data_IF_401950101238
#
_entry.id   IF_401950101238
#
_cell.length_a   1.000
_cell.length_b   1.000
_cell.length_c   1.000
_cell.angle_alpha   90.00
_cell.angle_beta   90.00
_cell.angle_gamma   90.00
#
_symmetry.space_group_name_H-M   'P 1'
#
loop_
_entity.id
_entity.type
_entity.pdbx_description
1 polymer ?
#
# COMPACT_ATOMS: atom_id res chain seq x y z
N UNK A 1 1.11 0.17 34.02
CA UNK A 1 0.39 -0.99 33.75
C UNK A 1 -0.77 -0.82 32.66
N UNK A 2 -0.67 -0.34 31.12
CA UNK A 2 -1.66 0.13 30.75
C UNK A 2 -2.48 -0.80 29.96
N UNK A 3 -4.14 -0.92 30.47
CA UNK A 3 -4.62 -1.84 29.39
C UNK A 3 -4.89 -1.56 27.77
N UNK A 4 -4.66 -2.23 27.43
CA UNK A 4 -4.80 -2.59 25.64
C UNK A 4 -6.41 -2.88 25.48
N UNK A 5 -7.09 -1.99 25.43
CA UNK A 5 -8.41 -1.69 24.51
C UNK A 5 -8.52 -2.01 23.06
N UNK A 6 -8.47 -3.15 23.27
CA UNK A 6 -8.79 -4.08 21.92
C UNK A 6 -9.88 -3.65 21.65
N UNK A 7 -10.70 -2.84 20.39
CA UNK A 7 -11.87 -3.24 19.43
C UNK A 7 -12.40 -4.89 19.32
N UNK A 8 -13.33 -4.78 19.34
CA UNK A 8 -14.21 -6.51 19.02
C UNK A 8 -13.58 -7.46 18.12
N UNK A 9 -12.53 -7.43 17.99
CA UNK A 9 -12.20 -8.05 16.23
C UNK A 9 -10.25 -8.25 16.85
N UNK A 10 -9.80 -7.30 17.94
CA UNK A 10 -8.56 -8.07 18.03
C UNK A 10 -7.30 -6.68 17.37
N UNK A 11 -7.91 -5.78 16.98
CA UNK A 11 -7.05 -4.70 16.87
C UNK A 11 -6.72 -3.72 17.42
N UNK A 12 -5.57 -3.22 17.80
CA UNK A 12 -5.04 -2.23 18.52
C UNK A 12 -5.39 -0.70 17.78
N UNK A 13 -5.62 0.02 18.73
CA UNK A 13 -5.73 1.26 18.45
C UNK A 13 -4.97 1.71 17.80
N UNK A 14 -3.50 1.85 17.97
CA UNK A 14 -2.52 1.90 17.58
C UNK A 14 -2.84 1.93 16.18
N UNK A 15 -3.12 0.49 15.45
CA UNK A 15 -3.42 0.18 14.02
C UNK A 15 -4.53 0.31 13.15
N UNK A 16 -5.41 0.97 14.00
CA UNK A 16 -6.86 1.44 13.89
C UNK A 16 -6.41 3.11 13.46
N UNK A 17 -5.45 3.52 14.48
CA UNK A 17 -5.20 5.17 13.91
C UNK A 17 -3.81 5.40 12.64
N UNK A 18 -3.45 4.16 12.66
CA UNK A 18 -2.84 4.50 11.33
C UNK A 18 -3.24 3.90 10.36
N UNK A 19 -4.42 3.46 10.14
CA UNK A 19 -5.94 2.76 9.02
C UNK A 19 -5.92 4.15 8.53
N UNK A 20 -6.74 4.95 9.87
CA UNK A 20 -7.32 6.54 9.53
C UNK A 20 -6.54 7.51 8.76
N UNK A 21 -5.24 7.37 9.14
CA UNK A 21 -4.31 8.64 8.88
C UNK A 21 -4.03 8.34 7.58
N UNK A 22 -3.84 6.96 6.92
CA UNK A 22 -3.32 6.62 5.70
C UNK A 22 -5.44 6.96 5.05
N UNK A 23 -6.09 6.55 4.88
CA UNK A 23 -7.22 6.94 4.83
C UNK A 23 -7.14 9.04 4.21
N UNK A 24 -7.07 9.46 5.03
CA UNK A 24 -6.95 10.66 5.31
C UNK A 24 -6.38 11.75 4.79
N UNK A 25 -4.86 11.24 4.25
CA UNK A 25 -3.46 11.14 3.61
C UNK A 25 -3.69 10.83 1.99
N UNK A 26 -4.64 9.83 1.98
CA UNK A 26 -5.06 9.49 0.53
C UNK A 26 -6.36 10.46 -0.27
N UNK A 27 -7.38 10.88 0.59
CA UNK A 27 -8.03 11.73 0.33
C UNK A 27 -6.98 13.02 0.05
N UNK A 28 -6.47 13.69 1.11
CA UNK A 28 -6.00 14.89 0.90
C UNK A 28 -4.84 15.28 -0.22
N UNK A 29 -4.18 13.97 -0.64
CA UNK A 29 -4.15 13.71 -2.37
C UNK A 29 -4.37 13.29 -3.51
N UNK A 30 -5.94 13.83 -3.47
CA UNK A 30 -6.96 13.45 -4.52
C UNK A 30 -7.54 12.02 -4.56
N UNK A 31 -6.94 10.84 -4.06
CA UNK A 31 -7.79 9.75 -3.96
C UNK A 31 -9.52 10.01 -3.79
N UNK A 32 -10.37 9.92 -5.14
CA UNK A 32 -11.56 10.23 -5.04
C UNK A 32 -12.14 9.07 -4.22
N UNK A 33 -11.88 8.07 -4.67
CA UNK A 33 -12.33 6.79 -3.84
C UNK A 33 -11.36 5.74 -2.85
N UNK A 34 -12.11 5.58 -1.78
CA UNK A 34 -11.05 5.17 -0.96
C UNK A 34 -12.10 4.65 0.07
N UNK A 35 -11.04 3.17 0.25
CA UNK A 35 -11.53 2.22 1.65
C UNK A 35 -10.92 1.63 2.57
N UNK A 36 -11.03 1.11 4.02
CA UNK A 36 -10.86 0.23 4.38
C UNK A 36 -10.58 -1.65 4.70
N UNK A 37 -9.63 -2.15 4.53
CA UNK A 37 -9.93 -3.16 4.88
C UNK A 37 -10.58 -4.16 3.44
N UNK A 38 -9.78 -3.43 2.36
CA UNK A 38 -10.07 -3.93 1.13
C UNK A 38 -9.65 -5.24 0.48
N UNK A 39 -10.42 -6.26 0.28
CA UNK A 39 -10.08 -7.46 -0.42
C UNK A 39 -9.69 -6.95 -1.92
N UNK A 40 -8.23 -7.74 -2.17
CA UNK A 40 -7.24 -7.26 -3.22
C UNK A 40 -7.91 -8.43 -4.13
N UNK A 41 -8.09 -7.67 -5.43
CA UNK A 41 -8.61 -9.01 -6.67
C UNK A 41 -7.52 -9.68 -7.17
N UNK A 42 -7.97 -11.02 -7.63
CA UNK A 42 -7.10 -11.84 -7.79
C UNK A 42 -6.09 -13.17 -7.26
N UNK A 43 -6.71 -12.60 -5.65
CA UNK A 43 -5.26 -13.26 -4.85
C UNK A 43 -6.64 -12.77 -3.33
N UNK A 44 -5.98 -13.93 -2.35
CA UNK A 44 -6.53 -13.64 -0.90
C UNK A 44 -6.55 -12.56 0.27
N UNK A 45 -5.51 -11.95 -0.19
CA UNK A 45 -4.78 -11.03 0.26
C UNK A 45 -5.81 -9.49 0.83
N UNK A 46 -6.03 -9.36 1.43
CA UNK A 46 -6.60 -8.08 2.24
C UNK A 46 -5.84 -6.80 2.45
N UNK A 47 -5.64 -5.69 2.36
CA UNK A 47 -5.27 -4.38 2.41
C UNK A 47 -5.79 -3.41 3.49
N UNK A 48 -4.91 -3.10 4.11
CA UNK A 48 -5.64 -1.95 5.29
C UNK A 48 -6.15 -0.97 4.28
N UNK A 49 -5.75 0.03 3.52
CA UNK A 49 -6.33 0.76 2.96
C UNK A 49 -6.15 0.44 0.92
N UNK A 50 -7.37 0.57 0.41
CA UNK A 50 -7.12 1.12 -1.20
C UNK A 50 -7.68 2.64 -1.57
N UNK A 51 -7.24 2.97 -2.30
CA UNK A 51 -7.67 4.05 -2.69
C UNK A 51 -7.84 4.07 -4.54
N UNK A 52 -8.28 5.06 -4.74
CA UNK A 52 -8.50 5.31 -6.47
C UNK A 52 -8.40 6.79 -6.95
N UNK A 53 -7.69 7.11 -7.62
CA UNK A 53 -7.82 8.59 -8.17
C UNK A 53 -8.09 8.96 -9.62
N UNK A 54 -9.19 9.62 -9.81
CA UNK A 54 -9.30 9.48 -10.78
C UNK A 54 -8.75 10.44 -11.59
N UNK A 55 -9.15 9.91 -12.98
CA UNK A 55 -8.24 10.96 -14.18
C UNK A 55 -9.19 10.86 -15.15
N UNK A 56 -9.63 12.56 -15.81
CA UNK A 56 -10.13 12.99 -16.97
C UNK A 56 -10.04 12.15 -18.26
N UNK A 57 -11.06 11.70 -18.83
CA UNK A 57 -11.35 10.80 -19.90
C UNK A 57 -10.64 9.26 -19.86
N UNK A 58 -9.71 8.93 -18.75
CA UNK A 58 -9.02 8.01 -18.72
C UNK A 58 -9.67 6.76 -17.22
N UNK A 59 -9.10 5.71 -17.55
CA UNK A 59 -8.99 5.08 -16.24
C UNK A 59 -8.35 5.10 -15.49
N UNK A 60 -8.48 5.68 -14.17
CA UNK A 60 -7.90 6.55 -13.05
C UNK A 60 -6.39 5.30 -12.28
N UNK A 61 -5.58 5.93 -11.54
CA UNK A 61 -4.46 5.37 -10.93
C UNK A 61 -4.95 4.96 -9.64
N UNK A 62 -4.51 3.95 -9.23
CA UNK A 62 -4.51 3.02 -7.70
C UNK A 62 -3.83 3.06 -6.88
N UNK A 63 -3.79 2.78 -5.66
CA UNK A 63 -2.70 2.93 -4.56
C UNK A 63 -3.40 1.84 -3.16
N UNK A 64 -2.44 1.18 -2.64
CA UNK A 64 -2.80 0.34 -1.84
C UNK A 64 -1.91 0.61 -0.63
N UNK A 65 -2.31 1.02 0.54
CA UNK A 65 -1.69 1.15 1.58
C UNK A 65 -1.91 0.14 2.82
N UNK A 66 -0.25 -0.34 3.14
CA UNK A 66 -0.49 -1.57 4.36
C UNK A 66 -0.09 -0.69 5.59
N UNK A 67 -0.43 -1.15 7.05
CA UNK A 67 -0.39 -0.62 8.40
C UNK A 67 0.38 -1.65 9.01
N UNK A 68 1.58 -1.06 9.64
CA UNK A 68 2.42 -1.45 10.62
C UNK A 68 2.60 -1.40 12.02
N UNK A 69 2.37 -1.71 12.77
CA UNK A 69 2.25 -0.88 14.40
C UNK A 69 3.33 -1.23 15.01
N UNK A 70 4.02 -2.61 14.71
CA UNK A 70 5.29 -3.46 15.24
C UNK A 70 6.30 -4.08 14.64
N UNK A 71 7.58 -3.87 14.63
CA UNK A 71 8.66 -4.35 13.96
C UNK A 71 8.35 -6.34 14.19
N UNK A 72 7.99 -6.87 14.80
CA UNK A 72 7.34 -8.00 14.74
C UNK A 72 6.77 -8.35 13.70
N UNK A 73 5.90 -7.50 13.53
CA UNK A 73 4.59 -7.64 12.20
C UNK A 73 5.23 -7.48 10.90
N UNK A 74 5.94 -6.29 11.30
CA UNK A 74 6.55 -6.06 9.71
C UNK A 74 7.72 -6.92 9.14
N UNK A 75 8.28 -7.68 10.64
CA UNK A 75 9.74 -8.39 9.91
C UNK A 75 9.20 -10.33 9.78
N UNK A 76 7.90 -10.41 10.68
CA UNK A 76 7.14 -12.12 9.87
C UNK A 76 7.00 -11.69 8.61
N UNK A 77 6.90 -10.59 8.27
CA UNK A 77 6.42 -10.79 6.46
C UNK A 77 7.59 -10.93 5.74
N UNK A 78 8.86 -10.71 6.37
CA UNK A 78 10.39 -10.82 5.95
C UNK A 78 10.97 -11.75 6.28
N UNK A 79 11.56 -12.19 5.46
CA UNK A 79 12.65 -13.47 5.77
C UNK A 79 14.25 -12.65 6.71
N UNK A 80 14.38 -13.87 7.99
CA UNK A 80 14.72 -14.06 9.12
C UNK A 80 16.41 -13.92 9.10
N UNK A 81 17.34 -13.00 7.94
CA UNK A 81 18.47 -12.87 8.14
C UNK A 81 19.44 -12.00 8.52
N UNK A 82 19.55 -11.63 9.79
CA UNK A 82 20.06 -10.66 10.33
C UNK A 82 21.25 -10.36 9.73
N UNK A 83 22.31 -11.44 9.23
CA UNK A 83 23.47 -11.25 8.43
C UNK A 83 23.02 -10.01 7.16
N UNK A 84 21.99 -10.24 6.37
CA UNK A 84 21.47 -9.91 5.02
C UNK A 84 20.81 -8.50 5.56
N UNK A 85 20.03 -8.57 6.57
CA UNK A 85 20.40 -7.02 7.02
C UNK A 85 20.88 -5.76 7.24
N UNK A 86 22.13 -6.50 7.89
CA UNK A 86 23.00 -5.66 8.56
C UNK A 86 23.57 -5.10 6.80
N UNK A 87 24.10 -6.35 6.02
CA UNK A 87 24.69 -6.18 4.71
C UNK A 87 23.62 -5.09 4.01
N UNK A 88 22.39 -5.03 4.22
CA UNK A 88 20.99 -3.88 3.71
C UNK A 88 21.52 -2.63 3.83
N UNK A 89 21.71 -2.48 5.60
CA UNK A 89 22.06 -1.27 5.92
C UNK A 89 22.89 -0.50 5.91
N UNK A 90 23.89 -0.85 5.76
CA UNK A 90 25.77 -0.80 5.09
C UNK A 90 25.81 -0.25 3.86
N UNK A 91 24.96 -0.70 3.03
CA UNK A 91 24.41 -0.67 1.37
C UNK A 91 23.48 0.69 1.39
N UNK A 92 22.40 0.59 2.25
CA UNK A 92 22.02 2.12 2.11
C UNK A 92 22.65 3.12 2.91
N UNK A 93 23.24 3.41 3.60
CA UNK A 93 24.34 4.09 4.50
C UNK A 93 25.25 4.60 2.82
N UNK A 94 25.85 3.57 2.60
CA UNK A 94 26.72 4.21 1.04
C UNK A 94 25.69 5.02 -0.17
N UNK A 95 24.78 4.38 -0.27
CA UNK A 95 23.62 5.06 -1.32
C UNK A 95 23.79 6.21 -0.59
N UNK A 96 22.98 6.06 0.14
CA UNK A 96 22.71 7.97 1.02
C UNK A 96 24.01 8.80 0.74
N UNK A 97 25.08 9.03 1.26
CA UNK A 97 26.75 8.95 1.07
C UNK A 97 26.97 9.34 -0.50
N UNK A 98 26.60 8.60 -1.24
CA UNK A 98 26.76 8.70 -2.71
C UNK A 98 25.67 9.91 -3.11
N UNK A 99 24.31 9.81 -2.71
CA UNK A 99 23.19 10.77 -3.11
C UNK A 99 23.69 12.28 -2.60
N UNK A 100 24.36 12.05 -1.21
CA UNK A 100 24.68 13.64 -0.83
C UNK A 100 25.74 14.18 -1.20
N UNK A 101 26.92 13.38 -1.95
CA UNK A 101 27.89 13.77 -3.28
C UNK A 101 27.62 14.08 -4.71
N UNK A 102 26.66 13.80 -4.61
CA UNK A 102 26.01 13.84 -6.26
C UNK A 102 25.21 14.72 -6.29
N UNK A 103 24.41 15.12 -5.06
CA UNK A 103 23.47 16.39 -4.87
C UNK A 103 24.55 17.43 -4.75
N UNK A 104 25.24 17.48 -4.37
CA UNK A 104 26.79 18.76 -4.62
C UNK A 104 27.22 19.07 -5.84
N UNK A 105 27.21 17.65 -7.01
CA UNK A 105 27.73 18.33 -8.04
C UNK A 105 26.42 18.47 -8.85
N UNK A 106 25.61 17.82 -9.03
CA UNK A 106 24.53 17.90 -9.93
C UNK A 106 23.17 18.69 -8.49
N UNK A 107 23.36 19.84 -8.30
CA UNK A 107 22.05 20.42 -8.04
C UNK A 107 20.93 21.16 -8.63
N UNK A 108 20.90 20.70 -9.83
CA UNK A 108 19.41 20.76 -10.56
C UNK A 108 18.93 19.85 -11.41
N UNK A 109 19.13 18.97 -11.00
CA UNK A 109 18.90 17.60 -11.35
C UNK A 109 17.37 17.09 -10.23
N UNK A 110 16.02 17.90 -11.27
CA UNK A 110 14.94 17.88 -10.47
C UNK A 110 14.43 17.72 -11.71
N UNK A 111 13.77 16.31 -11.45
CA UNK A 111 12.41 15.86 -12.78
C UNK A 111 11.59 16.24 -12.50
N UNK A 112 11.11 17.45 -13.02
CA UNK A 112 9.70 18.21 -13.13
C UNK A 112 8.47 17.55 -13.82
N UNK A 113 8.42 16.60 -14.68
CA UNK A 113 7.09 15.97 -14.79
C UNK A 113 6.65 15.00 -14.07
N UNK A 114 7.28 15.03 -12.58
CA UNK A 114 6.34 13.64 -11.59
C UNK A 114 4.85 14.12 -11.43
N UNK A 115 4.10 13.26 -11.84
CA UNK A 115 2.92 13.18 -11.31
C UNK A 115 2.15 13.77 -10.22
N UNK A 116 2.73 13.97 -9.35
CA UNK A 116 3.10 14.27 -8.10
C UNK A 116 4.48 15.20 -7.57
N UNK A 117 4.05 16.69 -7.67
CA UNK A 117 5.11 17.57 -7.80
C UNK A 117 5.90 17.54 -6.29
N UNK A 118 5.10 17.13 -4.88
CA UNK A 118 5.97 17.06 -3.97
C UNK A 118 6.64 15.85 -3.10
N UNK A 119 6.79 14.98 -4.83
CA UNK A 119 7.70 13.85 -4.64
C UNK A 119 8.89 14.01 -5.51
N UNK A 120 8.79 15.39 -6.00
CA UNK A 120 10.14 15.38 -6.47
C UNK A 120 11.38 15.27 -6.14
N UNK A 121 11.82 14.08 -5.98
CA UNK A 121 13.31 13.61 -5.28
C UNK A 121 14.15 13.68 -6.79
N UNK A 122 15.59 14.11 -6.53
CA UNK A 122 16.70 13.79 -7.47
C UNK A 122 16.46 12.65 -7.81
N UNK A 123 16.22 12.46 -9.30
CA UNK A 123 16.44 11.23 -9.63
C UNK A 123 18.23 10.83 -10.36
N UNK A 124 19.11 10.48 -9.26
CA UNK A 124 20.55 10.33 -9.65
C UNK A 124 20.90 9.14 -10.72
N UNK A 125 19.71 8.17 -11.10
CA UNK A 125 20.10 7.14 -12.16
C UNK A 125 20.32 7.63 -13.47
N UNK A 126 20.02 9.07 -13.84
CA UNK A 126 19.38 9.23 -15.51
C UNK A 126 21.27 10.04 -15.22
N UNK A 127 22.11 10.16 -14.23
CA UNK A 127 23.96 10.44 -14.49
C UNK A 127 24.20 9.55 -14.61
N UNK A 128 24.16 8.19 -14.91
CA UNK A 128 24.76 7.09 -15.21
C UNK A 128 26.00 6.56 -14.67
N UNK A 129 26.27 7.36 -13.38
CA UNK A 129 27.35 7.11 -12.61
C UNK A 129 27.37 5.66 -11.96
N UNK A 130 28.50 4.91 -12.70
CA UNK A 130 28.83 3.21 -12.34
C UNK A 130 28.80 3.11 -11.10
N UNK A 131 29.26 3.81 -9.95
CA UNK A 131 29.21 3.60 -8.57
C UNK A 131 27.70 3.39 -7.98
N UNK A 132 27.36 4.35 -8.58
CA UNK A 132 26.11 4.35 -8.01
C UNK A 132 25.02 3.80 -8.55
N UNK A 133 24.94 3.34 -10.15
CA UNK A 133 24.51 1.98 -10.37
C UNK A 133 24.45 0.43 -9.85
N UNK A 134 25.80 0.95 -9.51
CA UNK A 134 26.53 -0.74 -8.76
C UNK A 134 25.64 -0.58 -7.70
N UNK A 135 25.50 0.29 -6.50
CA UNK A 135 25.33 0.04 -5.68
C UNK A 135 23.82 0.24 -5.44
N UNK A 136 22.63 0.64 -6.55
CA UNK A 136 21.33 0.37 -6.28
C UNK A 136 21.13 -1.28 -6.99
N UNK A 137 22.21 -1.92 -7.76
CA UNK A 137 22.01 -3.32 -8.01
C UNK A 137 22.10 -4.24 -6.89
N UNK A 138 23.13 -3.90 -6.23
CA UNK A 138 23.45 -4.54 -5.14
C UNK A 138 22.06 -4.48 -3.78
N UNK A 139 21.60 -3.56 -3.95
CA UNK A 139 20.69 -2.88 -3.00
C UNK A 139 19.07 -3.49 -3.33
N UNK A 140 18.83 -3.83 -4.69
CA UNK A 140 17.71 -4.67 -5.17
C UNK A 140 17.92 -6.34 -4.93
N UNK A 141 19.72 -6.43 -5.11
CA UNK A 141 19.30 -7.70 -4.79
C UNK A 141 19.32 -8.39 -3.38
N UNK A 142 19.64 -7.78 -2.32
CA UNK A 142 19.61 -8.36 -1.25
C UNK A 142 18.27 -7.79 -1.04
N UNK A 143 17.37 -6.85 -1.61
CA UNK A 143 16.11 -6.62 -1.02
C UNK A 143 15.08 -7.49 -1.32
N UNK A 144 15.62 -8.01 -3.04
CA UNK A 144 14.44 -9.21 -3.07
C UNK A 144 14.83 -10.88 -2.48
N UNK A 145 16.08 -10.50 -1.72
CA UNK A 145 16.61 -11.76 -1.08
C UNK A 145 15.61 -12.08 -0.20
N UNK A 146 15.48 -10.70 0.92
CA UNK A 146 15.08 -10.53 1.95
C UNK A 146 13.65 -10.65 1.85
N UNK A 147 12.83 -9.83 0.90
CA UNK A 147 11.47 -10.19 0.98
C UNK A 147 10.46 -11.18 -0.49
N UNK A 148 11.95 -11.87 -0.86
CA UNK A 148 11.27 -12.98 -1.49
C UNK A 148 10.00 -14.12 -0.80
N UNK A 149 8.94 -13.99 -1.56
CA UNK A 149 7.98 -14.89 -1.06
C UNK A 149 7.04 -13.95 0.03
N UNK A 150 7.43 -13.06 0.86
CA UNK A 150 6.83 -12.11 0.83
C UNK A 150 5.42 -11.65 0.66
N UNK A 151 4.17 -11.10 1.75
CA UNK A 151 2.96 -10.90 1.22
C UNK A 151 3.86 -9.31 0.11
N UNK A 152 4.42 -8.54 0.42
CA UNK A 152 4.62 -7.21 0.31
C UNK A 152 5.14 -7.71 -1.38
N UNK A 153 6.24 -8.83 -1.82
CA UNK A 153 6.57 -9.24 -2.96
C UNK A 153 5.12 -9.67 -3.87
N UNK A 154 4.65 -10.42 -3.39
CA UNK A 154 3.28 -11.21 -4.16
C UNK A 154 2.27 -9.85 -4.29
N UNK A 155 2.50 -8.77 -3.66
CA UNK A 155 1.41 -7.62 -3.97
C UNK A 155 2.02 -6.96 -5.18
N UNK A 156 3.45 -6.59 -5.12
CA UNK A 156 3.57 -5.92 -6.43
C UNK A 156 3.75 -6.91 -7.51
N UNK A 157 4.10 -8.40 -7.60
CA UNK A 157 4.47 -9.23 -8.92
C UNK A 157 2.75 -9.22 -9.07
N UNK A 158 1.88 -9.28 -8.72
CA UNK A 158 0.27 -9.32 -9.22
C UNK A 158 0.45 -7.83 -9.79
N UNK A 159 1.15 -7.60 -9.50
CA UNK A 159 0.20 -5.55 -10.13
C UNK A 159 -1.00 -5.27 -9.55
N UNK A 160 -1.41 -5.38 -8.11
CA UNK A 160 -2.44 -4.91 -7.35
C UNK A 160 -2.91 -3.60 -7.70
N UNK A 161 -2.06 -2.87 -7.57
CA UNK A 161 -2.28 -1.26 -7.44
C UNK A 161 -0.97 -0.66 -8.48
N UNK A 162 -0.95 0.74 -8.60
CA UNK A 162 -0.02 1.29 -9.41
C UNK A 162 1.07 1.89 -8.60
N UNK A 163 0.54 2.45 -7.19
CA UNK A 163 1.33 2.77 -5.94
C UNK A 163 1.14 1.60 -4.56
N UNK A 164 1.97 1.66 -3.57
CA UNK A 164 2.19 0.51 -2.74
C UNK A 164 2.88 1.61 -1.87
N UNK A 165 1.82 1.40 -0.79
CA UNK A 165 2.57 2.15 0.42
C UNK A 165 2.53 1.40 1.94
N UNK A 166 3.60 1.29 2.77
CA UNK A 166 4.19 0.86 4.07
C UNK A 166 3.99 2.06 4.79
N UNK A 167 2.54 2.22 5.93
CA UNK A 167 2.45 3.29 6.76
C UNK A 167 3.00 2.90 8.05
N UNK A 168 3.69 3.62 8.49
CA UNK A 168 4.61 2.87 9.86
C UNK A 168 4.31 4.18 11.15
N UNK A 169 4.41 4.41 12.01
CA UNK A 169 5.11 5.03 13.75
C UNK A 169 6.70 5.45 13.12
N UNK A 170 6.84 6.66 13.57
CA UNK A 170 8.08 7.29 12.87
C UNK A 170 9.29 5.86 14.23
N UNK A 171 9.23 5.39 14.75
CA UNK A 171 9.98 4.33 15.79
C UNK A 171 10.21 3.44 14.63
N UNK A 172 9.57 3.15 13.73
CA UNK A 172 9.63 1.82 13.29
C UNK A 172 10.22 2.22 11.93
N UNK A 173 10.43 3.28 11.55
CA UNK A 173 10.86 3.69 10.04
C UNK A 173 12.48 3.32 9.83
N UNK A 174 12.78 2.30 9.28
CA UNK A 174 14.02 2.39 8.66
C UNK A 174 14.28 2.15 7.37
N UNK A 175 14.78 3.31 6.46
CA UNK A 175 14.80 2.98 4.83
C UNK A 175 15.14 1.81 4.37
N UNK A 176 15.92 0.65 5.19
CA UNK A 176 16.66 -0.43 4.88
C UNK A 176 15.77 -1.68 4.78
N UNK A 177 14.65 -1.52 5.75
CA UNK A 177 13.82 -2.62 6.05
C UNK A 177 11.86 -1.69 5.12
N UNK A 178 12.31 -0.91 4.32
CA UNK A 178 10.91 -0.63 3.35
C UNK A 178 11.34 -1.87 2.42
N UNK A 179 10.21 -2.40 1.56
CA UNK A 179 10.14 -3.11 0.77
C UNK A 179 10.40 -2.69 -0.69
N UNK A 180 11.51 -3.46 -1.77
CA UNK A 180 11.51 -2.66 -3.09
C UNK A 180 10.17 -2.04 -3.45
N UNK A 181 10.30 -0.90 -4.30
CA UNK A 181 9.05 -0.49 -5.22
C UNK A 181 7.74 0.12 -3.70
N UNK A 182 8.12 -0.47 -2.89
CA UNK A 182 6.70 0.31 -1.66
C UNK A 182 7.49 1.59 -1.49
N UNK A 183 6.72 2.66 -1.34
CA UNK A 183 6.45 3.90 -0.73
C UNK A 183 6.80 4.00 0.59
N UNK A 184 6.96 4.54 1.64
CA UNK A 184 7.04 4.69 3.33
C UNK A 184 5.87 6.29 3.53
N UNK A 185 5.39 5.73 4.12
CA UNK A 185 4.38 7.47 4.96
C UNK A 185 4.76 7.22 6.67
N UNK A 186 5.39 8.30 7.21
CA UNK A 186 5.42 7.44 8.20
C UNK A 186 4.63 8.76 9.13
N UNK A 187 4.49 8.40 10.84
CA UNK A 187 3.36 9.11 10.88
C UNK A 187 4.49 10.25 12.36
N UNK A 188 4.27 10.97 12.04
CA UNK A 188 4.75 12.65 13.05
C UNK A 188 3.83 13.26 13.46
N UNK A 189 3.45 13.36 14.61
CA UNK A 189 2.47 14.39 15.16
C UNK A 189 1.30 14.31 14.97
N UNK A 190 0.83 12.80 14.66
CA UNK A 190 -0.52 12.66 13.91
C UNK A 190 -0.87 13.28 12.89
N UNK A 191 0.26 13.26 12.12
CA UNK A 191 -0.03 13.27 10.37
C UNK A 191 1.06 12.16 9.49
N UNK A 192 0.72 11.86 8.56
CA UNK A 192 1.86 11.13 7.46
C UNK A 192 2.49 12.05 6.86
N UNK A 193 3.90 11.71 6.98
CA UNK A 193 4.85 12.48 5.89
C UNK A 193 5.12 11.43 5.27
N UNK A 194 5.43 11.56 3.97
CA UNK A 194 6.17 10.76 3.11
C UNK A 194 7.78 10.90 2.64
N UNK A 195 8.71 9.42 3.55
CA UNK A 195 9.43 9.30 3.25
C UNK A 195 10.65 8.43 2.71
N UNK A 196 9.91 7.98 2.01
CA UNK A 196 10.25 7.11 0.57
C UNK A 196 9.05 7.31 -0.16
N UNK A 197 9.71 7.27 -1.26
CA UNK A 197 8.76 7.75 -3.20
C UNK A 197 8.26 5.77 -2.98
N UNK A 198 6.77 5.63 -3.65
CA UNK A 198 7.11 4.65 -4.13
C UNK A 198 7.45 4.54 -5.61
N UNK A 199 7.68 3.32 -6.30
CA UNK A 199 7.66 2.86 -7.50
C UNK A 199 6.57 3.12 -7.96
N UNK A 200 6.33 3.23 -9.35
CA UNK A 200 5.06 3.31 -9.93
C UNK A 200 5.31 2.22 -10.73
N UNK A 201 3.96 1.10 -11.00
CA UNK A 201 3.35 -0.33 -11.58
C UNK A 201 2.68 0.09 -12.76
N UNK A 202 3.36 -0.49 -13.65
CA UNK A 202 2.05 -0.15 -14.79
C UNK A 202 1.02 -1.32 -14.30
N UNK A 203 0.05 -1.15 -13.57
CA UNK A 203 -1.44 -1.99 -13.67
C UNK A 203 -2.15 -1.86 -14.83
N UNK A 204 -2.37 -3.58 -15.05
CA UNK A 204 -3.15 -3.54 -16.62
C UNK A 204 -4.88 -2.57 -15.91
N UNK A 205 -5.62 -2.34 -17.21
CA UNK A 205 -7.18 -1.57 -16.66
C UNK A 205 -7.83 -2.34 -16.22
N UNK A 206 -7.74 -3.69 -16.70
CA UNK A 206 -8.45 -4.73 -15.93
C UNK A 206 -8.83 -4.78 -14.64
N UNK A 207 -7.06 -4.63 -13.69
CA UNK A 207 -6.73 -4.88 -12.19
C UNK A 207 -7.50 -3.81 -11.65
N UNK A 208 -7.19 -2.39 -12.05
CA UNK A 208 -7.58 -1.17 -11.49
C UNK A 208 -9.48 -1.10 -11.54
N UNK A 209 -9.31 -1.72 -12.55
CA UNK A 209 -11.72 -1.56 -12.13
C UNK A 209 -11.58 -2.76 -11.16
N UNK A 210 -11.42 -3.89 -11.44
CA UNK A 210 -11.54 -4.77 -10.60
C UNK A 210 -11.33 -4.10 -9.05
N UNK A 211 -9.95 -3.51 -8.33
CA UNK A 211 -9.95 -2.74 -7.29
C UNK A 211 -10.58 -1.63 -7.13
N UNK A 212 -11.29 -0.70 -7.63
CA UNK A 212 -12.43 0.29 -7.84
C UNK A 212 -13.39 -0.62 -7.34
N UNK A 213 -13.92 -1.74 -7.67
CA UNK A 213 -14.93 -2.31 -7.19
C UNK A 213 -15.20 -2.72 -6.36
N UNK A 214 -13.80 -3.16 -5.51
CA UNK A 214 -13.51 -3.93 -4.42
C UNK A 214 -13.15 -2.91 -3.34
N UNK A 215 -13.00 -1.74 -3.50
CA UNK A 215 -13.19 -0.32 -2.67
C UNK A 215 -14.75 0.12 -2.62
N UNK A 216 -15.21 -0.12 -4.00
CA UNK A 216 -16.92 0.28 -3.77
C UNK A 216 -17.39 -0.54 -2.51
N UNK A 217 -17.35 -1.63 -2.95
CA UNK A 217 -17.87 -3.15 -2.18
C UNK A 217 -17.35 -3.00 -0.73
N UNK A 218 -16.74 -2.50 -0.03
CA UNK A 218 -15.73 -2.39 0.96
C UNK A 218 -16.53 -1.11 1.30
N UNK A 219 -17.26 -0.05 0.70
CA UNK A 219 -16.94 1.42 1.28
C UNK A 219 -18.94 1.00 1.75
N UNK A 220 -19.59 0.19 0.83
CA UNK A 220 -20.60 -0.43 1.19
C UNK A 220 -20.41 -1.09 2.13
N UNK A 221 -20.37 -1.92 2.51
CA UNK A 221 -20.14 -3.07 3.58
C UNK A 221 -19.80 -2.20 4.92
N UNK A 222 -19.21 -1.00 4.96
CA UNK A 222 -18.76 -0.34 5.98
C UNK A 222 -20.05 0.81 6.56
N UNK A 223 -20.66 0.84 5.40
CA UNK A 223 -21.52 2.04 5.48
C UNK A 223 -22.74 1.36 5.77
N UNK A 224 -23.54 0.23 5.67
CA UNK A 224 -24.14 -1.04 6.30
C UNK A 224 -24.18 -0.92 7.43
N UNK A 225 -22.87 -1.74 7.45
CA UNK A 225 -22.32 -1.89 9.31
C UNK A 225 -22.64 -0.30 10.30
N UNK A 226 -22.61 0.64 10.15
CA UNK A 226 -22.44 2.21 10.30
C UNK A 226 -24.43 2.55 10.22
N UNK A 227 -25.09 1.61 9.45
CA UNK A 227 -26.41 1.77 9.57
C UNK A 227 -26.87 0.81 10.26
N UNK A 228 -26.37 -0.12 10.65
CA UNK A 228 -26.71 -1.74 11.53
C UNK A 228 -27.75 -2.57 10.47
N UNK A 229 -27.31 -2.55 8.73
CA UNK A 229 -27.81 -3.02 7.78
C UNK A 229 -27.33 -4.30 7.95
N UNK A 230 -28.28 -5.24 7.78
CA UNK A 230 -28.08 -6.86 7.90
C UNK A 230 -28.20 -7.24 6.15
N UNK A 231 -27.80 -8.04 5.65
CA UNK A 231 -27.65 -8.33 4.56
C UNK A 231 -29.21 -8.84 3.98
N UNK A 232 -29.40 -9.65 5.07
CA UNK A 232 -30.60 -10.59 5.23
C UNK A 232 -32.00 -9.35 5.29
N UNK A 233 -32.14 -8.55 5.33
CA UNK A 233 -32.94 -7.25 5.67
C UNK A 233 -33.16 -6.67 4.40
N UNK A 234 -31.85 -7.37 3.47
CA UNK A 234 -32.46 -6.39 1.60
C UNK A 234 -33.25 -7.26 0.73
N UNK A 235 -34.63 -6.72 0.68
CA UNK A 235 -35.25 -7.47 -0.35
C UNK A 235 -35.85 -6.47 -1.29
N UNK A 236 -35.46 -7.31 -2.56
CA UNK A 236 -35.67 -6.42 -3.99
C UNK A 236 -36.50 -7.42 -4.65
N UNK A 237 -37.60 -6.67 -5.27
CA UNK A 237 -38.75 -7.14 -6.17
C UNK A 237 -39.27 -8.67 -5.22
N UNK A 238 -39.53 -8.72 -4.04
CA UNK A 238 -40.08 -9.97 -3.07
C UNK A 238 -39.15 -11.14 -2.67
N UNK A 239 -38.25 -11.04 -3.62
CA UNK A 239 -37.01 -11.66 -3.25
C UNK A 239 -35.69 -11.49 -1.82
N UNK A 240 -35.52 -12.49 -1.08
CA UNK A 240 -34.51 -12.18 0.05
C UNK A 240 -33.34 -12.89 -0.61
N UNK A 241 -32.13 -11.67 -0.68
CA UNK A 241 -30.80 -11.73 -1.09
C UNK A 241 -29.98 -11.93 -0.14
N UNK A 242 -29.27 -13.45 -0.31
CA UNK A 242 -28.54 -14.10 0.51
C UNK A 242 -26.79 -13.53 0.55
N UNK A 243 -25.92 -12.96 1.77
CA UNK A 243 -24.64 -13.01 1.14
C UNK A 243 -24.03 -13.88 0.99
N UNK A 244 -23.41 -14.19 -0.45
CA UNK A 244 -22.36 -15.25 -0.68
C UNK A 244 -21.56 -15.00 0.15
N UNK A 245 -20.94 -15.43 0.85
CA UNK A 245 -19.41 -14.81 1.90
C UNK A 245 -18.61 -16.03 0.87
N UNK A 246 -17.84 -15.31 0.59
CA UNK A 246 -16.41 -15.55 -0.14
C UNK A 246 -16.53 -15.69 -1.79
N UNK A 247 -15.76 -14.70 -2.42
CA UNK A 247 -15.39 -15.04 -4.16
C UNK A 247 -15.85 -15.14 -5.04
N UNK A 248 -17.38 -15.35 -4.73
CA UNK A 248 -18.40 -15.37 -5.90
C UNK A 248 -18.66 -15.04 -6.16
N UNK A 249 -19.29 -14.34 -7.58
CA UNK A 249 -20.14 -13.33 -8.43
C UNK A 249 -21.18 -13.70 -8.16
N UNK A 250 -22.27 -12.69 -8.01
CA UNK A 250 -23.45 -12.32 -8.04
C UNK A 250 -24.30 -13.67 -9.23
N UNK A 251 -24.09 -14.36 -8.60
CA UNK A 251 -25.26 -15.60 -9.92
C UNK A 251 -27.29 -15.78 -9.09
N UNK A 252 -27.70 -14.33 -10.01
CA UNK A 252 -29.51 -14.74 -9.62
C UNK A 252 -29.70 -16.43 -9.89
N UNK A 253 -29.89 -17.03 -8.79
CA UNK A 253 -31.07 -18.08 -9.15
C UNK A 253 -32.03 -17.97 -9.04
N UNK A 254 -32.36 -18.08 -10.98
CA UNK A 254 -33.79 -17.80 -11.19
C UNK A 254 -34.54 -19.17 -10.79
N UNK A 255 -35.58 -19.22 -10.00
CA UNK A 255 -36.48 -20.28 -9.40
C UNK A 255 -37.33 -20.56 -10.15
N UNK A 256 -36.56 -21.70 -11.38
CA UNK A 256 -37.62 -21.71 -12.24
C UNK A 256 -38.51 -22.70 -11.48
N UNK A 257 -39.67 -21.58 -11.59
CA UNK A 257 -41.18 -22.45 -11.20
C UNK A 257 -41.51 -23.36 -12.09
N UNK A 258 -41.45 -24.69 -11.56
CA UNK A 258 -42.48 -25.69 -12.47
C UNK A 258 -43.98 -26.12 -11.46
#
# INVERSE_FOLDING_TARGET
MGARVTNARGETERHSRLKRLAFLWAQAHGYSACAMEVALPQNRYRVDVAAYRLKPKTIGSTAIFECKQALCDLRRDNCQSDAARQRLETICERRQRLETRLREHYPNLRNGDSLFPEFDLPDFTVIGHRGYSRVLRELHALQNRLYDCTKFDKLIRYRCANLSFLVLPKELFHDAEIPVGWGALVEFDGALKLMRKPIWHETGLENRIRLLQRIAMAGTRAINRQLEIAFADVIVEGKRYQQITSGHFFRLRQAQQK
#
